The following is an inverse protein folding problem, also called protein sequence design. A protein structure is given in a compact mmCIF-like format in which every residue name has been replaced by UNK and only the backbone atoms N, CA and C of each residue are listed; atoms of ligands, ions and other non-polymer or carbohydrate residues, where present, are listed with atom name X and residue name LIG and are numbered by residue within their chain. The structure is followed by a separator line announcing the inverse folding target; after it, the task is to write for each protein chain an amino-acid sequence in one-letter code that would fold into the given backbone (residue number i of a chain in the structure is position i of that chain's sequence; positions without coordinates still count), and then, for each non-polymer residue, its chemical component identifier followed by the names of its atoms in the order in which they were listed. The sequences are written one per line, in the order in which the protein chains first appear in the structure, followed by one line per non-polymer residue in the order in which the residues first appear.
data_IF_242450008996
#
_entry.id   IF_242450008996
#
_cell.length_a   1.000
_cell.length_b   1.000
_cell.length_c   1.000
_cell.angle_alpha   90.00
_cell.angle_beta   90.00
_cell.angle_gamma   90.00
#
_symmetry.space_group_name_H-M   'P 1'
#
loop_
_entity.id
_entity.type
_entity.pdbx_description
1 polymer ?
#
# COMPACT_ATOMS: atom_id res chain seq x y z
N UNK A 1 -6.76 3.22 -12.59
CA UNK A 1 -5.27 2.68 -12.46
C UNK A 1 -5.08 1.83 -11.14
N UNK A 2 -4.71 3.02 -9.69
CA UNK A 2 -4.73 2.57 -8.49
C UNK A 2 -5.41 1.32 -8.19
N UNK A 3 -6.69 1.15 -8.47
CA UNK A 3 -7.98 -0.32 -7.97
C UNK A 3 -7.32 -1.35 -8.70
N UNK A 4 -7.01 -1.24 -10.07
CA UNK A 4 -6.50 -1.99 -10.87
C UNK A 4 -4.98 -2.86 -10.66
N UNK A 5 -4.10 -2.15 -9.91
CA UNK A 5 -2.79 -2.68 -9.50
C UNK A 5 -3.11 -3.37 -8.35
N UNK A 6 -3.91 -2.59 -7.39
CA UNK A 6 -4.48 -3.22 -5.79
C UNK A 6 -5.04 -4.72 -6.19
N UNK A 7 -5.90 -4.70 -7.02
CA UNK A 7 -6.76 -5.64 -7.51
C UNK A 7 -5.69 -6.99 -8.13
N UNK A 8 -5.11 -6.31 -8.97
CA UNK A 8 -4.04 -7.59 -9.41
C UNK A 8 -2.64 -7.62 -8.08
N UNK A 9 -2.55 -6.81 -7.34
CA UNK A 9 -2.11 -7.69 -5.95
C UNK A 9 -2.94 -8.48 -5.17
N UNK A 10 -3.77 -7.66 -4.89
CA UNK A 10 -4.72 -9.33 -4.47
C UNK A 10 -4.80 -10.50 -4.87
N UNK A 11 -5.18 -10.82 -6.44
CA UNK A 11 -5.27 -11.43 -6.97
C UNK A 11 -3.93 -12.85 -7.52
N UNK A 12 -2.98 -11.51 -7.68
CA UNK A 12 -1.81 -12.27 -7.05
C UNK A 12 -1.69 -13.53 -5.58
N UNK A 13 -2.04 -12.56 -5.24
CA UNK A 13 -1.83 -13.50 -3.59
C UNK A 13 -2.66 -14.87 -3.50
N UNK A 14 -3.36 -14.86 -4.40
CA UNK A 14 -4.34 -16.37 -4.60
C UNK A 14 -3.31 -17.20 -4.95
N UNK A 15 -2.46 -16.99 -5.71
CA UNK A 15 -1.75 -17.48 -6.82
C UNK A 15 -0.57 -18.24 -5.92
N UNK A 16 -0.14 -17.88 -4.58
CA UNK A 16 0.60 -18.40 -3.65
C UNK A 16 1.72 -18.37 -4.50
N UNK A 17 2.45 -19.42 -4.52
CA UNK A 17 3.91 -19.98 -4.47
C UNK A 17 4.15 -19.36 -5.63
N UNK A 18 3.64 -19.01 -7.08
CA UNK A 18 4.32 -17.98 -8.18
C UNK A 18 4.20 -16.16 -8.12
N UNK A 19 3.59 -15.98 -6.83
CA UNK A 19 3.48 -14.69 -6.80
C UNK A 19 4.78 -13.98 -6.41
N UNK A 20 4.99 -12.76 -7.48
CA UNK A 20 6.24 -11.79 -7.46
C UNK A 20 6.26 -10.97 -6.30
N UNK A 21 5.20 -10.91 -6.15
CA UNK A 21 5.31 -9.76 -4.44
C UNK A 21 4.88 -10.37 -3.43
N UNK A 22 5.37 -10.55 -1.78
CA UNK A 22 4.80 -11.01 -1.24
C UNK A 22 4.25 -10.17 0.42
N UNK A 23 3.07 -10.53 0.74
CA UNK A 23 2.65 -9.87 1.54
C UNK A 23 2.68 -8.17 1.56
N UNK A 24 2.18 -7.77 0.03
CA UNK A 24 1.82 -6.02 -0.16
C UNK A 24 1.30 -5.27 1.19
N UNK A 25 1.57 -4.39 1.58
CA UNK A 25 1.52 -3.36 2.67
C UNK A 25 1.44 -1.96 1.94
N UNK A 26 0.17 -1.02 2.41
CA UNK A 26 0.00 0.13 1.56
C UNK A 26 0.31 0.79 3.20
N UNK A 27 1.63 1.87 2.74
CA UNK A 27 2.14 2.65 3.64
C UNK A 27 1.78 3.96 3.64
N UNK A 28 1.45 4.82 2.15
CA UNK A 28 1.02 5.96 2.26
C UNK A 28 -0.02 5.91 1.12
N UNK A 29 -1.20 6.87 0.96
CA UNK A 29 -2.06 6.55 0.12
C UNK A 29 -2.34 8.72 -0.09
N UNK A 30 -2.14 9.30 -0.78
CA UNK A 30 -2.16 10.52 -1.47
C UNK A 30 -3.44 10.86 -1.91
N UNK A 31 -4.31 11.58 -2.31
CA UNK A 31 -5.43 11.91 -2.60
C UNK A 31 -5.22 12.90 -3.38
N UNK A 32 -6.35 13.59 -4.46
CA UNK A 32 -6.32 14.59 -5.02
C UNK A 32 -5.02 15.34 -6.11
N UNK A 33 -4.49 13.80 -6.95
CA UNK A 33 -3.09 14.32 -7.67
C UNK A 33 -4.56 14.46 -9.10
N UNK A 34 -4.15 15.99 -9.58
CA UNK A 34 -4.82 16.73 -10.27
C UNK A 34 -4.44 15.85 -11.56
N UNK A 35 -2.96 15.01 -12.16
CA UNK A 35 -2.71 14.88 -13.34
C UNK A 35 -1.88 13.42 -12.75
N UNK A 36 -1.62 12.61 -13.96
CA UNK A 36 -0.48 11.81 -13.20
C UNK A 36 0.88 12.80 -13.80
N UNK A 37 1.40 11.92 -12.27
CA UNK A 37 3.25 12.77 -12.23
C UNK A 37 3.90 11.89 -13.31
N UNK A 38 3.72 10.47 -13.68
CA UNK A 38 4.66 9.62 -13.93
C UNK A 38 4.32 8.87 -15.34
N UNK A 39 4.62 9.13 -16.62
CA UNK A 39 4.15 8.26 -17.92
C UNK A 39 4.56 6.95 -17.38
N UNK A 40 5.33 6.51 -16.95
CA UNK A 40 5.86 4.92 -17.08
C UNK A 40 6.09 4.52 -15.58
N UNK A 41 6.12 3.49 -15.11
CA UNK A 41 6.47 2.83 -14.05
C UNK A 41 8.16 1.90 -14.32
N UNK A 42 9.20 2.42 -13.39
CA UNK A 42 10.20 1.13 -13.18
C UNK A 42 10.26 0.49 -12.13
N UNK A 43 11.06 -0.80 -12.26
CA UNK A 43 11.34 -1.54 -10.87
C UNK A 43 12.57 -1.98 -10.44
N UNK A 44 13.73 -1.67 -10.09
CA UNK A 44 15.25 -2.31 -10.18
C UNK A 44 14.78 -3.48 -8.67
N UNK A 45 15.67 -4.77 -8.85
CA UNK A 45 15.54 -5.36 -7.65
C UNK A 45 16.48 -5.55 -6.95
N UNK A 46 17.12 -5.01 -5.64
CA UNK A 46 18.36 -4.57 -5.03
C UNK A 46 18.36 -5.86 -4.48
N UNK A 47 19.73 -6.15 -4.48
CA UNK A 47 20.47 -6.94 -3.48
C UNK A 47 20.94 -6.43 -2.48
N UNK A 48 19.96 -6.06 -1.53
CA UNK A 48 20.68 -5.71 -0.02
C UNK A 48 20.69 -7.19 1.29
N UNK A 49 22.71 -6.78 1.24
CA UNK A 49 22.78 -8.08 2.33
C UNK A 49 21.76 -7.81 3.72
N UNK A 50 21.40 -9.43 3.78
CA UNK A 50 20.52 -9.74 5.00
C UNK A 50 20.98 -9.89 6.25
N UNK A 51 21.08 -8.42 7.07
CA UNK A 51 21.18 -8.53 8.16
C UNK A 51 20.36 -9.08 9.04
N UNK A 52 20.27 -10.05 8.88
CA UNK A 52 19.31 -10.53 9.40
C UNK A 52 19.68 -10.92 11.23
N UNK A 53 19.98 -10.00 12.21
CA UNK A 53 20.90 -10.54 12.96
C UNK A 53 19.67 -9.33 14.55
N UNK A 54 18.75 -10.15 14.67
CA UNK A 54 18.14 -9.75 15.93
C UNK A 54 17.40 -8.69 15.41
N UNK A 55 15.92 -9.09 14.74
CA UNK A 55 14.85 -8.03 15.26
C UNK A 55 14.09 -7.72 16.38
N UNK A 56 14.33 -6.76 16.67
CA UNK A 56 13.79 -6.61 18.05
C UNK A 56 12.36 -6.02 18.06
N UNK A 57 11.43 -6.75 18.30
CA UNK A 57 10.33 -6.70 18.51
C UNK A 57 10.03 -5.74 19.39
N UNK A 58 10.88 -5.18 20.06
CA UNK A 58 10.97 -4.18 21.44
C UNK A 58 10.86 -2.34 20.84
N UNK A 59 11.06 -2.50 19.28
CA UNK A 59 10.80 -1.23 18.75
C UNK A 59 9.58 -0.31 19.51
N UNK A 60 9.67 0.47 20.85
CA UNK A 60 8.83 1.73 20.92
C UNK A 60 8.18 2.97 19.83
N UNK A 61 9.22 3.00 18.95
CA UNK A 61 9.09 3.90 17.98
C UNK A 61 7.20 3.93 17.39
N UNK A 62 6.70 5.15 17.29
CA UNK A 62 5.44 5.21 16.64
C UNK A 62 5.47 5.18 15.71
N UNK A 63 4.11 4.03 15.08
CA UNK A 63 4.79 3.37 13.43
C UNK A 63 4.49 5.00 12.49
N UNK A 64 3.67 6.23 12.99
CA UNK A 64 3.85 7.35 11.93
C UNK A 64 5.13 7.67 12.01
N UNK A 65 6.12 7.31 13.10
CA UNK A 65 7.31 8.04 12.72
C UNK A 65 8.42 7.21 12.01
N UNK A 66 8.21 5.97 11.86
CA UNK A 66 8.79 5.10 11.37
C UNK A 66 8.38 5.06 9.52
N UNK A 67 7.17 5.19 9.28
CA UNK A 67 6.73 5.97 7.87
C UNK A 67 7.06 6.36 7.53
N UNK A 68 7.18 8.39 8.53
CA UNK A 68 7.52 8.99 7.88
C UNK A 68 9.15 9.20 7.54
N UNK A 69 10.00 8.48 8.06
CA UNK A 69 11.70 8.16 7.89
C UNK A 69 11.70 7.50 6.84
N UNK A 70 10.66 6.32 6.38
CA UNK A 70 10.96 5.47 5.29
C UNK A 70 10.65 6.16 3.86
N UNK A 71 9.32 6.82 4.21
CA UNK A 71 8.87 8.25 3.19
C UNK A 71 9.82 9.12 2.89
N UNK A 72 10.65 9.51 4.11
CA UNK A 72 11.65 10.26 3.71
C UNK A 72 13.22 10.04 2.89
N UNK A 73 13.51 8.65 3.44
CA UNK A 73 14.56 8.06 2.80
C UNK A 73 14.33 7.53 1.15
N UNK A 74 12.81 7.05 1.41
CA UNK A 74 12.59 6.80 -0.34
C UNK A 74 12.40 8.19 -0.71
N UNK A 75 12.14 9.68 -0.86
CA UNK A 75 12.25 10.54 -1.69
C UNK A 75 13.82 11.13 -2.03
N UNK A 76 14.48 10.90 -0.34
CA UNK A 76 15.81 11.58 -0.77
C UNK A 76 16.60 10.34 -1.70
N UNK A 77 16.44 8.87 -1.87
CA UNK A 77 17.09 8.05 -2.70
C UNK A 77 16.40 8.50 -4.26
N UNK A 78 15.14 8.67 -4.02
CA UNK A 78 14.52 9.17 -5.21
C UNK A 78 15.64 10.58 -6.41
N UNK A 79 15.60 11.55 -5.29
CA UNK A 79 16.12 12.84 -5.67
C UNK A 79 17.58 12.14 -6.05
N UNK A 80 18.06 11.17 -5.67
CA UNK A 80 19.45 10.50 -5.65
C UNK A 80 19.33 10.14 -7.15
N UNK A 81 18.88 8.91 -7.67
CA UNK A 81 18.29 8.88 -8.85
C UNK A 81 17.81 9.72 -10.00
N UNK A 82 17.52 10.83 -9.60
CA UNK A 82 16.68 12.12 -10.41
C UNK A 82 18.35 12.21 -10.98
N UNK A 83 19.36 12.30 -10.44
CA UNK A 83 20.43 12.87 -10.62
C UNK A 83 21.25 11.92 -12.40
N UNK A 84 20.67 10.83 -12.36
CA UNK A 84 21.00 9.74 -13.32
C UNK A 84 20.42 9.83 -14.68
N UNK A 85 20.73 9.63 -15.90
CA UNK A 85 19.51 9.54 -16.85
C UNK A 85 18.59 8.88 -17.03
N UNK A 86 17.31 9.52 -17.28
CA UNK A 86 15.99 8.99 -17.49
C UNK A 86 15.79 7.19 -17.75
N UNK A 87 16.45 6.62 -18.90
CA UNK A 87 16.90 5.24 -19.16
C UNK A 87 16.77 4.25 -17.55
N UNK A 88 16.12 3.47 -17.44
CA UNK A 88 16.69 2.51 -16.33
C UNK A 88 17.48 1.75 -16.78
N UNK A 89 17.54 1.42 -18.37
CA UNK A 89 18.84 0.93 -18.85
C UNK A 89 20.42 1.39 -18.80
N UNK A 90 20.47 3.27 -18.48
CA UNK A 90 21.49 3.69 -18.04
C UNK A 90 21.78 4.14 -16.66
N UNK A 91 20.89 3.42 -15.57
CA UNK A 91 21.81 3.13 -14.09
C UNK A 91 22.96 2.60 -14.11
N UNK A 92 23.76 2.90 -13.85
CA UNK A 92 25.05 2.22 -13.03
C UNK A 92 24.83 1.17 -12.34
N UNK A 93 25.43 0.25 -12.08
CA UNK A 93 25.55 -0.74 -11.14
C UNK A 93 25.98 -0.68 -10.20
N UNK A 94 25.56 -0.54 -9.28
CA UNK A 94 26.16 -0.14 -7.78
C UNK A 94 25.92 1.45 -7.58
N UNK A 95 24.98 1.90 -8.09
CA UNK A 95 24.48 3.25 -7.61
C UNK A 95 24.06 3.14 -6.31
N UNK A 96 23.64 2.44 -6.06
CA UNK A 96 23.26 2.59 -4.10
C UNK A 96 24.16 2.19 -3.64
N UNK A 97 25.22 1.49 -4.11
CA UNK A 97 26.22 1.33 -3.29
C UNK A 97 26.98 2.73 -2.84
N UNK A 98 26.90 3.81 -3.42
CA UNK A 98 27.03 4.97 -3.22
C UNK A 98 26.23 5.92 -1.92
N UNK A 99 25.00 4.51 -1.63
CA UNK A 99 24.37 5.54 -0.60
C UNK A 99 23.68 4.60 -0.22
N UNK A 100 24.44 3.70 0.41
CA UNK A 100 23.36 2.48 1.00
C UNK A 100 22.77 3.27 2.97
N UNK A 101 22.89 4.35 3.25
CA UNK A 101 22.03 4.67 4.11
C UNK A 101 21.01 5.12 3.85
N UNK A 102 20.65 5.21 2.59
CA UNK A 102 19.07 5.68 1.61
C UNK A 102 18.27 3.98 1.18
N UNK A 103 18.73 3.13 1.84
CA UNK A 103 17.98 2.11 2.08
C UNK A 103 17.30 1.76 2.63
N UNK A 104 16.20 1.49 2.80
CA UNK A 104 15.53 1.00 3.70
C UNK A 104 15.96 -0.43 4.29
N UNK A 105 16.41 -0.21 5.73
CA UNK A 105 16.90 -1.30 6.81
C UNK A 105 16.17 -2.55 6.71
N UNK A 106 16.49 -3.78 6.30
CA UNK A 106 15.30 -4.97 6.26
C UNK A 106 14.30 -5.35 7.55
N UNK A 107 15.24 -4.92 8.55
CA UNK A 107 14.36 -5.07 9.80
C UNK A 107 13.33 -4.35 9.98
N UNK A 108 13.60 -2.91 9.56
CA UNK A 108 12.41 -1.68 8.82
C UNK A 108 11.26 -2.35 8.09
N UNK A 109 11.81 -3.26 7.11
CA UNK A 109 10.67 -3.74 6.20
C UNK A 109 9.60 -4.83 7.02
N UNK A 110 10.47 -5.62 7.75
CA UNK A 110 9.92 -6.94 8.28
C UNK A 110 9.16 -6.34 9.46
N UNK A 111 9.52 -5.32 10.20
CA UNK A 111 8.43 -4.73 11.41
C UNK A 111 6.80 -4.19 10.15
N UNK A 112 7.23 -2.95 9.45
CA UNK A 112 6.09 -2.78 8.78
C UNK A 112 5.10 -3.85 7.88
N UNK A 113 5.90 -4.85 7.22
CA UNK A 113 4.64 -5.98 7.06
C UNK A 113 3.71 -6.75 8.28
N UNK A 114 4.48 -6.67 9.65
CA UNK A 114 4.19 -7.65 10.54
C UNK A 114 2.94 -6.61 11.18
N UNK A 115 3.00 -5.01 10.73
CA UNK A 115 1.74 -4.31 11.55
C UNK A 115 0.78 -4.58 10.70
N UNK A 116 -0.49 -4.57 11.57
CA UNK A 116 -1.88 -4.07 11.31
C UNK A 116 -2.45 -3.42 11.55
N UNK A 117 -1.57 -2.33 11.87
CA UNK A 117 -2.40 -1.08 11.23
C UNK A 117 -2.10 -0.93 9.90
N UNK A 118 -1.28 -0.98 9.35
CA UNK A 118 -1.39 -1.32 7.63
C UNK A 118 -1.70 -2.02 7.16
N UNK A 119 -3.02 -1.40 6.33
CA UNK A 119 -3.85 -2.52 5.40
C UNK A 119 -2.90 -3.37 4.30
N UNK A 120 -3.58 -4.04 3.99
CA UNK A 120 -3.37 -5.74 2.76
C UNK A 120 -4.27 -4.48 1.72
N UNK A 121 -3.62 -4.64 0.34
CA UNK A 121 -4.46 -3.92 -0.65
C UNK A 121 -6.06 -5.12 -0.61
N UNK A 122 -6.15 -6.02 -0.16
CA UNK A 122 -7.15 -6.86 -0.34
C UNK A 122 -8.31 -6.32 1.00
N UNK A 123 -7.70 -6.14 2.02
CA UNK A 123 -8.19 -5.20 3.23
C UNK A 123 -8.94 -4.13 3.34
N UNK A 124 -7.52 -2.93 1.63
CA UNK A 124 -8.31 -1.74 1.99
C UNK A 124 -9.41 -1.48 0.22
N UNK A 125 -9.35 -2.57 -0.34
CA UNK A 125 -10.48 -2.70 -1.27
C UNK A 125 -11.88 -3.08 -0.64
N UNK A 126 -11.51 -4.11 0.02
CA UNK A 126 -13.27 -4.64 1.08
C UNK A 126 -13.82 -2.95 1.85
N UNK A 127 -12.48 -2.01 2.22
CA UNK A 127 -13.07 -0.74 3.14
C UNK A 127 -13.75 0.42 2.05
N UNK A 128 -13.74 0.26 0.77
CA UNK A 128 -14.08 0.99 -0.43
C UNK A 128 -15.53 0.55 -0.81
N UNK A 129 -15.50 -0.91 -0.99
CA UNK A 129 -16.29 -2.08 -1.90
C UNK A 129 -17.07 -2.11 -1.06
N UNK A 130 -17.16 -1.86 0.10
CA UNK A 130 -18.39 -2.58 1.57
C UNK A 130 -19.35 -0.97 1.13
N UNK A 131 -20.79 -1.02 1.33
CA UNK A 131 -22.03 -0.11 0.90
C UNK A 131 -21.64 0.32 2.82
N UNK A 132 -21.65 1.56 2.60
CA UNK A 132 -21.58 2.65 3.67
C UNK A 132 -23.07 2.22 4.16
N UNK A 133 -23.17 1.32 5.26
CA UNK A 133 -24.53 1.31 5.82
C UNK A 133 -24.69 2.13 7.01
N UNK A 134 -24.25 3.62 6.64
CA UNK A 134 -24.77 4.62 7.81
C UNK A 134 -26.59 4.42 7.88
N UNK A 135 -26.89 3.96 9.05
CA UNK A 135 -28.03 3.84 9.04
C UNK A 135 -28.65 5.85 9.96
N UNK A 136 -29.12 6.73 9.37
CA UNK A 136 -29.16 7.98 9.63
C UNK A 136 -30.11 8.05 10.66
N UNK A 137 -29.94 8.73 11.55
CA UNK A 137 -30.81 8.99 12.42
C UNK A 137 -32.05 9.72 12.29
N UNK A 138 -32.77 9.70 10.75
CA UNK A 138 -33.65 10.31 10.17
C UNK A 138 -34.14 9.12 9.63
N UNK A 139 -33.87 8.02 9.17
CA UNK A 139 -34.25 7.00 9.55
C UNK A 139 -35.13 6.08 10.05
N UNK A 140 -34.64 6.49 11.32
CA UNK A 140 -35.88 5.87 12.49
C UNK A 140 -36.56 7.27 12.80
N UNK A 141 -37.68 6.79 11.81
CA UNK A 141 -38.90 7.88 11.61
C UNK A 141 -40.21 7.27 12.28
N UNK A 142 -40.60 7.45 13.06
CA UNK A 142 -42.10 6.72 14.29
C UNK A 142 -42.78 7.19 12.63
N UNK A 143 -44.38 6.56 12.53
CA UNK A 143 -43.74 4.87 12.97
C UNK A 143 -43.17 4.22 11.81
N UNK A 144 -42.39 3.16 12.50
CA UNK A 144 -41.66 2.61 11.43
C UNK A 144 -42.74 1.62 10.10
N UNK A 145 -42.25 2.13 9.38
CA UNK A 145 -42.87 1.26 7.70
C UNK A 145 -42.78 -0.07 8.00
N UNK A 146 -44.40 -0.66 8.54
CA UNK A 146 -44.96 -2.00 8.70
C UNK A 146 -44.51 -2.17 6.53
N UNK A 147 -43.61 -3.19 6.28
CA UNK A 147 -43.27 -3.83 5.64
C UNK A 147 -44.28 -4.16 4.69
N UNK A 148 -44.08 -3.17 3.38
CA UNK A 148 -45.03 -3.02 2.24
C UNK A 148 -44.67 -3.95 1.83
N UNK A 149 -44.86 -4.98 1.92
CA UNK A 149 -45.04 -6.30 0.93
C UNK A 149 -45.90 -5.97 -0.37
N UNK A 150 -45.14 -6.43 -1.71
CA UNK A 150 -45.37 -5.86 -2.69
C UNK A 150 -46.93 -7.11 -3.22
N UNK A 151 -48.29 -6.08 -3.28
CA UNK A 151 -49.02 -6.80 -3.58
C UNK A 151 -49.32 -7.00 -4.86
N UNK A 152 -49.06 -8.46 -5.19
CA UNK A 152 -49.23 -8.80 -6.57
C UNK A 152 -50.43 -9.04 -6.85
N UNK A 153 -50.82 -8.21 -7.93
CA UNK A 153 -51.84 -7.98 -8.76
C UNK A 153 -51.80 -9.14 -9.82
N UNK A 154 -52.68 -10.62 -8.97
CA UNK A 154 -53.26 -11.51 -9.84
C UNK A 154 -54.43 -11.01 -10.39
N UNK A 155 -54.26 -11.25 -11.77
CA UNK A 155 -56.08 -11.28 -12.82
C UNK A 155 -56.81 -9.79 -12.42
#
# INVERSE_FOLDING_TARGET
MLYSILRDLRDMHQHGQRALVLDPKILVVSHNIPSRLFQQWNYKVLNVPGRHLGYDTSREEPLERIISECVAMLLKLGMHLWKYPKSPQNLPDGVLQKVPDLIIPQDTICHLLECRDLLSPDQFLQAYDSPLNILMDSDYVWPLPEHMEPHMVTS
#
